data_IF_597706295704
#
_entry.id   IF_597706295704
#
_cell.length_a   1.000
_cell.length_b   1.000
_cell.length_c   1.000
_cell.angle_alpha   90.00
_cell.angle_beta   90.00
_cell.angle_gamma   90.00
#
_symmetry.space_group_name_H-M   'P 1'
#
loop_
_entity.id
_entity.type
_entity.pdbx_description
1 polymer ?
#
# COMPACT_ATOMS: atom_id res chain seq x y z
N UNK A 1 -2.98 2.26 -9.35
CA UNK A 1 -3.74 2.66 -8.44
C UNK A 1 -4.82 2.28 -8.00
N UNK A 2 -5.56 1.49 -8.56
CA UNK A 2 -7.03 0.80 -8.10
C UNK A 2 -7.16 0.19 -6.90
N UNK A 3 -5.75 -0.46 -6.56
CA UNK A 3 -5.72 -0.79 -4.97
C UNK A 3 -5.19 -0.20 -3.81
N UNK A 4 -4.72 1.24 -4.49
CA UNK A 4 -3.98 2.32 -3.25
C UNK A 4 -5.39 3.00 -2.86
N UNK A 5 -6.11 3.38 -3.73
CA UNK A 5 -7.37 3.78 -3.59
C UNK A 5 -8.32 2.93 -3.27
N UNK A 6 -8.60 1.29 -3.10
CA UNK A 6 -9.55 0.55 -2.74
C UNK A 6 -10.58 0.44 -3.17
N UNK A 7 -11.43 -0.51 -3.45
CA UNK A 7 -13.12 -0.85 -3.81
C UNK A 7 -13.69 0.62 -3.09
N UNK A 8 -14.54 1.55 -4.13
CA UNK A 8 -15.29 2.84 -3.20
C UNK A 8 -14.07 3.97 -2.38
N UNK A 9 -12.96 3.77 -2.56
CA UNK A 9 -12.07 4.38 -2.11
C UNK A 9 -11.19 4.19 -0.69
N UNK A 10 -12.00 2.87 -0.11
CA UNK A 10 -11.85 2.49 1.77
C UNK A 10 -10.56 3.17 1.71
N UNK A 11 -9.39 2.41 0.79
CA UNK A 11 -8.05 2.65 1.39
C UNK A 11 -7.67 3.95 1.67
N UNK A 12 -7.85 4.72 0.81
CA UNK A 12 -7.73 6.24 0.86
C UNK A 12 -8.82 7.37 2.03
N UNK A 13 -10.09 6.51 2.16
CA UNK A 13 -10.71 7.01 3.31
C UNK A 13 -10.01 6.66 4.67
N UNK A 14 -9.31 5.69 4.71
CA UNK A 14 -8.78 5.23 5.96
C UNK A 14 -7.53 5.91 6.00
N UNK A 15 -7.31 5.55 5.24
CA UNK A 15 -5.70 7.19 5.29
C UNK A 15 -5.44 8.22 5.77
N UNK A 16 -7.16 8.90 5.19
CA UNK A 16 -7.29 10.22 5.91
C UNK A 16 -7.72 10.60 7.14
N UNK A 17 -8.52 9.06 7.77
CA UNK A 17 -9.04 9.00 8.78
C UNK A 17 -7.83 9.16 9.76
N UNK A 18 -6.58 8.31 9.43
CA UNK A 18 -5.56 8.69 10.36
C UNK A 18 -5.42 9.55 11.15
N UNK A 19 -5.53 9.68 12.71
CA UNK A 19 -6.13 11.39 12.85
C UNK A 19 -5.16 12.37 13.15
N UNK A 20 -3.71 12.05 12.81
CA UNK A 20 -3.17 12.92 12.39
C UNK A 20 -2.15 13.41 10.82
N UNK A 21 -3.27 13.11 10.24
CA UNK A 21 -2.75 13.54 8.72
C UNK A 21 -3.96 14.55 8.89
N UNK A 22 -2.53 15.63 8.31
CA UNK A 22 -3.38 17.37 7.65
C UNK A 22 -3.76 17.22 6.19
N UNK A 23 -3.25 16.67 5.30
CA UNK A 23 -3.32 16.69 4.23
C UNK A 23 -3.31 15.08 3.14
N UNK A 24 -3.86 14.84 2.15
CA UNK A 24 -3.48 13.99 1.53
C UNK A 24 -4.18 14.11 0.18
N UNK A 25 -3.17 14.17 -1.13
CA UNK A 25 -3.30 14.91 -2.29
C UNK A 25 -2.78 13.43 -3.25
N UNK A 26 -3.80 13.55 -4.19
CA UNK A 26 -3.31 12.49 -5.39
C UNK A 26 -3.11 12.91 -6.62
N UNK A 27 -2.07 12.74 -7.39
CA UNK A 27 -1.19 13.23 -8.58
C UNK A 27 -1.55 12.23 -9.60
N UNK A 28 -2.83 11.97 -10.12
CA UNK A 28 -3.27 11.68 -10.79
C UNK A 28 -2.37 11.02 -12.55
N UNK A 29 -1.68 12.49 -12.68
CA UNK A 29 -0.26 12.33 -13.68
C UNK A 29 0.70 11.78 -13.21
N UNK A 30 1.12 11.68 -12.38
CA UNK A 30 2.42 11.25 -11.75
C UNK A 30 2.23 9.54 -11.21
N UNK A 31 0.85 9.60 -10.87
CA UNK A 31 0.37 8.22 -9.99
C UNK A 31 1.26 8.50 -8.55
N UNK A 32 1.54 9.65 -7.84
CA UNK A 32 2.00 10.16 -6.73
C UNK A 32 0.66 10.21 -5.69
N UNK A 33 0.94 9.68 -4.31
CA UNK A 33 0.40 10.05 -3.57
C UNK A 33 1.22 11.08 -2.55
N UNK A 34 0.92 12.38 -2.09
CA UNK A 34 1.62 13.44 -1.50
C UNK A 34 0.72 13.01 0.19
N UNK A 35 1.22 13.05 1.19
CA UNK A 35 0.53 12.84 2.60
C UNK A 35 1.53 13.16 3.56
N UNK A 36 0.98 14.77 4.14
CA UNK A 36 0.94 15.53 5.12
C UNK A 36 0.67 15.18 6.14
N UNK A 37 1.29 15.31 7.56
CA UNK A 37 0.97 15.02 8.70
C UNK A 37 1.49 15.34 9.79
N UNK A 38 1.42 15.90 10.78
CA UNK A 38 2.28 16.49 12.06
C UNK A 38 3.20 15.14 12.55
N UNK A 39 2.74 14.48 12.43
CA UNK A 39 3.68 13.05 12.83
C UNK A 39 4.39 12.45 12.32
N UNK A 40 5.51 11.61 11.92
CA UNK A 40 6.62 10.58 11.25
C UNK A 40 5.37 9.03 11.42
N UNK A 41 4.77 9.35 12.35
CA UNK A 41 4.27 7.81 12.61
C UNK A 41 3.26 7.66 11.65
N UNK A 42 2.49 9.30 11.89
CA UNK A 42 1.16 8.82 11.71
C UNK A 42 1.40 8.84 9.69
N UNK A 43 2.35 9.57 9.27
CA UNK A 43 2.61 9.69 7.84
C UNK A 43 3.06 8.46 7.06
N UNK A 44 3.81 7.67 8.44
CA UNK A 44 4.15 6.12 7.58
C UNK A 44 2.92 5.16 7.76
N UNK A 45 2.33 5.63 8.58
CA UNK A 45 1.26 4.75 8.86
C UNK A 45 0.04 4.74 7.56
N UNK A 46 -0.32 6.30 6.97
CA UNK A 46 -1.25 6.71 5.76
C UNK A 46 -0.37 6.22 4.81
N UNK A 47 0.96 6.15 4.53
CA UNK A 47 1.92 5.76 3.35
C UNK A 47 1.61 4.18 3.57
N UNK A 48 1.73 2.90 4.43
CA UNK A 48 1.53 2.07 4.44
C UNK A 48 0.01 1.04 3.92
N UNK A 49 -0.59 2.44 3.95
CA UNK A 49 -2.60 2.13 3.50
C UNK A 49 -2.22 2.50 1.57
N UNK A 50 -1.34 2.91 1.28
CA UNK A 50 -1.22 3.68 -0.09
C UNK A 50 -0.34 2.80 -1.12
N UNK A 51 0.76 2.69 -0.02
CA UNK A 51 2.07 2.40 -1.28
C UNK A 51 2.02 0.73 -1.65
N UNK A 52 1.30 0.64 -2.59
CA UNK A 52 1.63 -0.50 -3.68
C UNK A 52 2.45 -0.53 -4.18
N UNK A 53 3.46 -1.49 -3.96
CA UNK A 53 4.39 -1.36 -4.76
C UNK A 53 4.68 -2.78 -5.90
N UNK A 54 4.27 -3.11 -7.22
CA UNK A 54 5.29 -4.89 -7.78
C UNK A 54 6.84 -5.28 -7.35
N UNK A 55 6.70 -6.05 -7.08
CA UNK A 55 8.11 -6.37 -6.14
C UNK A 55 8.20 -7.64 -6.67
N UNK A 56 9.57 -8.29 -7.63
CA UNK A 56 10.01 -8.87 -8.42
C UNK A 56 10.86 -9.97 -7.08
N UNK A 57 10.52 -11.12 -6.47
CA UNK A 57 11.41 -11.65 -6.18
C UNK A 57 11.20 -13.56 -6.42
N UNK A 58 13.00 -13.23 -7.39
CA UNK A 58 13.49 -14.81 -7.73
C UNK A 58 13.28 -15.90 -6.70
N UNK A 59 12.71 -16.40 -7.14
CA UNK A 59 12.63 -18.05 -6.53
C UNK A 59 13.17 -19.29 -7.39
N UNK A 60 14.37 -19.99 -6.51
CA UNK A 60 14.74 -20.75 -7.38
C UNK A 60 13.90 -22.04 -7.41
N UNK A 61 13.60 -22.79 -8.24
CA UNK A 61 12.87 -23.90 -9.05
C UNK A 61 12.38 -24.99 -7.98
N UNK A 62 13.56 -25.41 -7.48
CA UNK A 62 13.84 -26.04 -6.32
C UNK A 62 13.23 -25.87 -4.66
N UNK A 63 12.74 -24.50 -5.14
CA UNK A 63 11.85 -24.10 -3.56
C UNK A 63 10.74 -23.26 -3.49
N UNK A 64 10.20 -23.51 -5.17
CA UNK A 64 8.82 -22.99 -5.10
C UNK A 64 7.89 -23.68 -4.38
N UNK A 65 7.67 -25.12 -5.15
CA UNK A 65 7.03 -25.98 -3.92
C UNK A 65 6.72 -25.87 -2.74
N UNK A 66 7.81 -25.43 -1.79
CA UNK A 66 7.96 -25.31 -0.68
C UNK A 66 7.54 -23.94 -0.45
N UNK A 67 7.99 -22.98 -1.25
CA UNK A 67 7.16 -21.30 -0.89
C UNK A 67 5.51 -21.11 -0.82
N UNK A 68 5.59 -21.99 -2.24
CA UNK A 68 3.33 -22.05 -2.13
C UNK A 68 2.88 -22.70 -1.38
N UNK A 69 3.28 -24.03 -0.58
CA UNK A 69 2.98 -25.22 0.27
C UNK A 69 2.34 -25.58 -0.55
N UNK A 70 1.26 -26.80 0.25
CA UNK A 70 0.54 -27.93 -0.23
C UNK A 70 -1.08 -26.72 -0.56
N UNK A 71 -1.36 -26.94 -1.78
CA UNK A 71 -2.61 -26.08 -2.04
C UNK A 71 -2.75 -24.32 -1.99
N UNK A 72 -1.60 -23.42 -2.19
CA UNK A 72 -1.78 -22.16 -2.74
C UNK A 72 -2.61 -21.35 -1.69
N UNK A 73 -2.51 -21.86 -0.43
CA UNK A 73 -3.45 -20.66 0.69
C UNK A 73 -2.57 -20.02 0.95
N UNK A 74 -2.27 -18.79 0.66
CA UNK A 74 -1.94 -17.86 0.81
C UNK A 74 -3.62 -16.75 1.14
#
# INVERSE_FOLDING_TARGET
MGLAIGAHGVNIQQSRSVGCIINLEIQEETSTFRVTGDSNECVRKARKLLEFAEDTNQVPRSLVGKVIGRIGAA
#
